data_IF_018604476463
#
_entry.id   IF_018604476463
#
_cell.length_a   1.000
_cell.length_b   1.000
_cell.length_c   1.000
_cell.angle_alpha   90.00
_cell.angle_beta   90.00
_cell.angle_gamma   90.00
#
_symmetry.space_group_name_H-M   'P 1'
#
loop_
_entity.id
_entity.type
_entity.pdbx_description
1 polymer ?
#
# COMPACT_ATOMS: atom_id res chain seq x y z
N UNK A 1 -17.27 4.68 -18.27
CA UNK A 1 -18.03 4.17 -17.03
C UNK A 1 -18.44 5.98 -17.60
N UNK A 2 -19.98 6.02 -17.77
CA UNK A 2 -20.27 7.70 -18.57
C UNK A 2 -20.34 8.56 -17.23
N UNK A 3 -20.23 8.08 -16.12
CA UNK A 3 -20.16 8.61 -14.87
C UNK A 3 -18.93 9.17 -14.64
N UNK A 4 -17.59 8.77 -14.79
CA UNK A 4 -16.58 9.31 -14.58
C UNK A 4 -16.28 10.40 -15.23
N UNK A 5 -15.86 11.83 -14.46
CA UNK A 5 -15.39 12.96 -14.96
C UNK A 5 -13.95 12.98 -14.21
N UNK A 6 -12.44 12.41 -15.28
CA UNK A 6 -11.41 12.59 -14.28
C UNK A 6 -10.94 13.47 -14.54
N UNK A 7 -11.10 15.10 -15.25
CA UNK A 7 -10.79 16.28 -14.47
C UNK A 7 -11.04 16.83 -13.37
N UNK A 8 -12.40 16.54 -13.08
CA UNK A 8 -13.07 16.70 -11.65
C UNK A 8 -12.32 16.04 -10.60
N UNK A 9 -11.23 14.84 -10.72
CA UNK A 9 -10.68 14.28 -9.65
C UNK A 9 -9.35 15.29 -9.63
N UNK A 10 -8.80 16.28 -10.33
CA UNK A 10 -7.89 17.40 -10.08
C UNK A 10 -8.60 18.70 -9.46
N UNK A 11 -9.79 18.77 -9.19
CA UNK A 11 -10.44 19.76 -8.99
C UNK A 11 -10.25 20.31 -7.41
N UNK A 12 -9.52 21.48 -6.98
CA UNK A 12 -9.27 21.72 -6.14
C UNK A 12 -10.43 21.56 -4.44
N UNK A 13 -10.58 20.41 -4.16
CA UNK A 13 -11.32 19.72 -2.84
C UNK A 13 -10.69 19.93 -1.83
N UNK A 14 -10.88 20.70 -0.85
CA UNK A 14 -10.41 20.69 0.46
C UNK A 14 -11.01 19.14 1.75
N UNK A 15 -10.58 18.50 1.52
CA UNK A 15 -11.49 17.53 1.90
C UNK A 15 -10.98 17.49 3.45
N UNK A 16 -11.13 17.41 4.38
CA UNK A 16 -11.21 16.30 5.67
C UNK A 16 -10.22 15.42 6.27
N UNK A 17 -9.22 15.40 6.80
CA UNK A 17 -8.68 14.16 6.84
C UNK A 17 -9.64 12.90 7.09
N UNK A 18 -10.65 13.19 7.99
CA UNK A 18 -11.62 12.06 8.24
C UNK A 18 -12.06 11.23 6.58
N UNK A 19 -12.63 12.46 5.94
CA UNK A 19 -13.25 12.27 4.37
C UNK A 19 -12.25 11.58 3.90
N UNK A 20 -11.19 11.48 3.64
CA UNK A 20 -9.91 11.23 2.85
C UNK A 20 -9.94 9.70 3.30
N UNK A 21 -9.14 9.36 4.99
CA UNK A 21 -9.54 8.27 5.08
C UNK A 21 -11.10 7.29 4.94
N UNK A 22 -11.80 8.06 5.02
CA UNK A 22 -13.01 7.06 4.02
C UNK A 22 -13.43 6.74 2.96
N UNK A 23 -12.77 7.49 1.74
CA UNK A 23 -12.40 7.34 0.57
C UNK A 23 -11.67 6.58 0.43
N UNK A 24 -10.56 6.48 1.15
CA UNK A 24 -9.19 5.50 1.02
C UNK A 24 -9.83 4.13 1.45
N UNK A 25 -10.47 3.94 2.71
CA UNK A 25 -11.15 3.00 3.41
C UNK A 25 -12.56 2.31 2.07
N UNK A 26 -13.05 2.94 1.79
CA UNK A 26 -13.93 2.49 0.43
C UNK A 26 -13.14 1.93 -0.69
N UNK A 27 -12.14 2.66 -0.87
CA UNK A 27 -11.33 2.21 -2.60
C UNK A 27 -10.80 0.76 -2.08
N UNK A 28 -9.96 0.62 -1.15
CA UNK A 28 -9.25 -0.52 -0.20
C UNK A 28 -10.38 -1.96 -0.25
N UNK A 29 -11.79 -1.45 0.61
CA UNK A 29 -12.91 -2.61 0.64
C UNK A 29 -13.26 -3.29 -0.53
N UNK A 30 -13.24 -2.13 -1.47
CA UNK A 30 -14.10 -2.51 -3.33
C UNK A 30 -12.56 -3.24 -3.61
N UNK A 31 -11.33 -3.34 -3.55
CA UNK A 31 -10.26 -4.07 -4.52
C UNK A 31 -10.42 -4.78 -3.06
N UNK A 32 -10.48 -5.57 -1.82
CA UNK A 32 -10.33 -6.61 -1.17
C UNK A 32 -11.46 -7.42 -1.26
N UNK A 33 -13.00 -6.82 -1.83
CA UNK A 33 -14.17 -7.80 -1.77
C UNK A 33 -13.93 -8.25 -3.16
N UNK A 34 -13.36 -7.53 -4.35
CA UNK A 34 -13.11 -7.93 -5.68
C UNK A 34 -11.75 -9.26 -5.77
N UNK A 35 -10.76 -8.92 -4.70
CA UNK A 35 -9.79 -9.88 -4.54
C UNK A 35 -10.09 -11.40 -4.08
N UNK A 36 -11.07 -11.21 -2.90
CA UNK A 36 -11.56 -12.58 -2.13
C UNK A 36 -12.61 -13.13 -2.64
N UNK A 37 -13.27 -12.72 -3.97
CA UNK A 37 -14.41 -13.52 -4.61
C UNK A 37 -13.68 -14.18 -5.69
N UNK A 38 -12.41 -14.04 -6.15
CA UNK A 38 -11.73 -14.73 -7.17
C UNK A 38 -11.55 -15.97 -6.72
N UNK A 39 -11.39 -17.34 -7.97
CA UNK A 39 -10.85 -18.50 -7.64
C UNK A 39 -9.62 -18.50 -7.91
N UNK A 40 -9.05 -19.78 -8.29
CA UNK A 40 -7.79 -20.01 -8.89
C UNK A 40 -7.91 -19.70 -10.25
N UNK A 41 -9.19 -20.36 -10.56
CA UNK A 41 -9.34 -20.49 -12.32
C UNK A 41 -9.79 -18.78 -12.97
N UNK A 42 -9.89 -18.57 -12.17
CA UNK A 42 -10.30 -17.07 -12.67
C UNK A 42 -9.08 -16.11 -12.56
N UNK A 43 -8.15 -16.66 -12.00
CA UNK A 43 -6.61 -15.87 -12.22
C UNK A 43 -6.38 -15.94 -13.45
N UNK A 44 -6.46 -16.68 -14.57
CA UNK A 44 -6.44 -16.90 -16.26
C UNK A 44 -6.92 -16.43 -17.03
N UNK A 45 -8.18 -15.69 -16.39
CA UNK A 45 -9.54 -15.30 -17.46
C UNK A 45 -8.19 -14.09 -17.94
N UNK A 46 -9.37 -13.88 -18.88
CA UNK A 46 -9.02 -12.73 -19.99
C UNK A 46 -9.72 -11.32 -19.76
N UNK A 47 -8.98 -10.00 -18.81
CA UNK A 47 -9.94 -8.74 -19.21
C UNK A 47 -9.28 -8.25 -19.86
N UNK A 48 -9.87 -7.33 -19.92
CA UNK A 48 -9.45 -6.16 -21.06
C UNK A 48 -9.36 -4.56 -20.05
N UNK A 49 -8.15 -3.74 -19.84
CA UNK A 49 -7.39 -2.96 -19.37
C UNK A 49 -7.32 -1.89 -20.62
N UNK A 50 -8.26 -0.91 -20.81
CA UNK A 50 -8.11 0.10 -22.29
C UNK A 50 -7.90 -0.69 -23.45
N UNK A 51 -8.73 -1.77 -23.89
CA UNK A 51 -8.64 -2.44 -25.22
C UNK A 51 -7.11 -3.61 -25.21
N UNK A 52 -6.41 -3.43 -24.16
CA UNK A 52 -5.51 -4.70 -23.53
C UNK A 52 -5.36 -5.51 -22.99
N UNK A 53 -5.73 -7.00 -23.85
CA UNK A 53 -5.93 -8.41 -23.20
C UNK A 53 -4.88 -8.36 -21.91
N UNK A 54 -5.41 -8.83 -21.06
CA UNK A 54 -4.64 -8.95 -19.71
C UNK A 54 -5.40 -10.37 -18.85
N UNK A 55 -4.78 -11.46 -18.36
CA UNK A 55 -4.87 -12.35 -17.03
C UNK A 55 -5.18 -11.44 -16.13
N UNK A 56 -6.36 -12.07 -15.08
CA UNK A 56 -6.58 -11.02 -13.88
C UNK A 56 -5.18 -11.65 -13.06
N UNK A 57 -4.15 -11.98 -13.16
CA UNK A 57 -2.97 -12.34 -12.50
C UNK A 57 -2.01 -11.26 -12.86
N UNK A 58 -1.89 -10.94 -14.08
CA UNK A 58 -1.37 -9.58 -14.85
C UNK A 58 -1.40 -8.50 -13.96
N UNK A 59 -2.94 -8.54 -14.78
CA UNK A 59 -3.65 -7.02 -14.14
C UNK A 59 -2.99 -6.96 -12.35
N UNK A 60 -3.51 -7.78 -11.47
CA UNK A 60 -3.42 -7.86 -10.14
C UNK A 60 -1.59 -7.50 -9.79
N UNK A 61 -1.12 -8.03 -10.37
CA UNK A 61 0.70 -7.53 -10.41
C UNK A 61 1.25 -6.69 -10.98
N UNK A 62 0.46 -6.03 -11.70
CA UNK A 62 0.65 -4.53 -12.58
C UNK A 62 -0.06 -3.38 -11.03
N UNK A 63 -0.68 -3.93 -10.75
CA UNK A 63 -1.54 -3.04 -9.39
C UNK A 63 -0.15 -3.37 -8.56
N UNK A 64 -0.13 -4.14 -7.97
CA UNK A 64 1.26 -4.75 -6.99
C UNK A 64 2.36 -3.86 -7.38
N UNK A 65 2.84 -3.32 -8.14
CA UNK A 65 3.85 -2.53 -8.67
C UNK A 65 3.42 -1.05 -8.90
N UNK A 66 1.96 -0.68 -8.83
CA UNK A 66 1.53 0.41 -9.10
C UNK A 66 1.48 1.39 -7.60
N UNK A 67 0.83 0.26 -6.56
CA UNK A 67 0.67 1.15 -5.34
C UNK A 67 1.93 1.34 -4.75
N UNK A 68 3.20 0.80 -4.34
CA UNK A 68 4.56 1.02 -3.88
C UNK A 68 4.37 2.68 -4.63
N UNK A 69 4.80 2.53 -5.28
CA UNK A 69 5.22 3.98 -6.58
C UNK A 69 3.98 5.17 -5.89
N UNK A 70 2.82 5.08 -5.66
CA UNK A 70 2.26 6.10 -5.01
C UNK A 70 2.52 6.37 -3.98
N UNK A 71 2.36 5.00 -2.94
CA UNK A 71 2.72 5.23 -1.48
C UNK A 71 4.59 6.13 -1.48
N UNK A 72 5.04 5.69 -1.86
CA UNK A 72 6.74 5.87 -1.77
C UNK A 72 6.16 7.86 -2.07
N UNK A 73 5.45 8.20 -3.08
CA UNK A 73 5.34 9.63 -3.70
C UNK A 73 4.76 10.04 -2.21
N UNK A 74 3.39 9.70 -1.42
CA UNK A 74 2.93 9.86 -0.07
C UNK A 74 3.98 10.39 1.02
N UNK A 75 4.93 8.84 1.18
CA UNK A 75 5.22 9.09 2.39
C UNK A 75 6.55 10.14 2.06
N UNK A 76 7.06 10.49 0.81
CA UNK A 76 7.95 11.52 0.33
C UNK A 76 7.60 12.50 0.82
N UNK A 77 6.30 13.09 0.25
CA UNK A 77 5.49 14.80 0.56
C UNK A 77 5.73 14.57 2.19
N UNK A 78 4.57 13.70 2.94
CA UNK A 78 4.98 13.62 4.34
C UNK A 78 6.41 13.88 4.58
N UNK A 79 7.53 13.24 4.72
CA UNK A 79 8.74 13.63 4.97
C UNK A 79 9.14 15.13 4.70
N UNK A 80 8.94 15.59 3.55
CA UNK A 80 9.17 16.95 3.42
C UNK A 80 8.66 17.87 3.74
N UNK A 81 7.32 17.62 4.34
CA UNK A 81 6.56 18.87 5.21
C UNK A 81 6.56 18.63 6.89
N UNK A 82 7.42 16.86 7.43
CA UNK A 82 7.85 17.56 8.48
C UNK A 82 9.26 17.86 9.04
N UNK A 83 9.93 17.42 7.92
CA UNK A 83 11.39 18.07 8.02
C UNK A 83 12.22 16.87 9.16
N UNK A 84 12.77 17.35 10.42
CA UNK A 84 13.31 17.67 11.41
C UNK A 84 12.55 16.61 12.32
N UNK A 85 10.92 16.89 12.65
CA UNK A 85 10.18 15.72 13.15
C UNK A 85 9.61 14.28 12.37
N UNK A 86 10.44 14.20 10.93
CA UNK A 86 9.72 12.93 10.63
C UNK A 86 10.06 11.94 11.04
N UNK A 87 9.39 10.52 11.87
CA UNK A 87 9.81 9.91 12.25
C UNK A 87 10.05 8.66 11.29
N UNK A 88 11.30 7.92 11.52
CA UNK A 88 11.66 6.94 10.30
C UNK A 88 10.56 5.82 10.35
N UNK A 89 10.11 5.64 8.77
CA UNK A 89 9.15 4.40 9.26
C UNK A 89 10.11 2.78 8.70
N UNK A 90 11.60 3.09 9.05
CA UNK A 90 12.25 2.00 8.86
C UNK A 90 13.50 2.07 10.52
N UNK A 91 14.62 1.69 9.79
CA UNK A 91 15.47 1.86 10.59
C UNK A 91 16.37 3.46 10.42
N UNK A 92 16.40 4.35 11.25
CA UNK A 92 17.02 4.97 11.93
C UNK A 92 18.36 5.30 10.81
N UNK A 93 18.70 6.62 10.67
CA UNK A 93 20.17 6.35 10.13
C UNK A 93 21.25 6.27 11.15
N UNK A 94 22.28 5.28 11.34
CA UNK A 94 22.65 4.97 12.60
C UNK A 94 22.67 3.90 12.88
N UNK A 95 21.25 3.36 12.69
CA UNK A 95 21.15 2.50 14.25
C UNK A 95 21.18 1.02 13.03
N UNK A 96 21.40 1.03 11.64
CA UNK A 96 21.34 -0.40 10.91
C UNK A 96 22.39 -1.55 11.53
N UNK A 97 23.51 -1.60 12.06
CA UNK A 97 24.37 -2.17 13.04
C UNK A 97 23.71 -3.04 13.78
N UNK A 98 22.85 -2.11 14.95
CA UNK A 98 22.52 -2.75 16.22
C UNK A 98 21.07 -3.70 15.48
N UNK A 99 19.92 -2.76 14.95
CA UNK A 99 19.03 -3.26 14.16
C UNK A 99 19.30 -5.14 13.91
N UNK A 100 20.98 -4.84 13.18
CA UNK A 100 21.11 -6.57 12.27
C UNK A 100 21.77 -6.93 13.43
N UNK A 101 22.75 -6.59 14.13
CA UNK A 101 22.97 -7.75 15.54
C UNK A 101 21.92 -8.64 16.10
N UNK A 102 20.59 -7.51 16.64
CA UNK A 102 19.10 -8.21 16.85
C UNK A 102 18.73 -8.90 16.07
N UNK A 103 18.60 -8.80 15.18
CA UNK A 103 18.06 -9.51 13.80
C UNK A 103 18.52 -11.14 13.47
N UNK A 104 19.78 -10.89 13.72
CA UNK A 104 20.48 -12.02 13.36
C UNK A 104 21.36 -13.17 14.61
N UNK A 105 20.62 -12.46 16.15
CA UNK A 105 20.84 -13.28 17.14
C UNK A 105 19.49 -14.28 17.35
N UNK A 106 18.61 -14.12 16.82
CA UNK A 106 17.69 -15.26 16.68
C UNK A 106 17.89 -15.85 15.28
N UNK A 107 17.69 -17.53 15.92
CA UNK A 107 17.53 -18.26 14.92
C UNK A 107 17.09 -17.77 13.45
N UNK A 108 16.92 -18.64 12.45
CA UNK A 108 15.82 -18.47 11.43
C UNK A 108 14.48 -19.66 11.93
N UNK A 109 13.58 -18.57 11.07
CA UNK A 109 12.16 -18.81 11.50
C UNK A 109 11.96 -18.00 10.33
N UNK A 110 10.32 -19.00 10.37
CA UNK A 110 9.43 -18.03 9.09
C UNK A 110 7.86 -17.43 9.86
N UNK A 111 8.02 -16.36 9.75
CA UNK A 111 6.97 -15.11 10.25
C UNK A 111 6.78 -14.18 9.17
N UNK A 112 5.58 -13.74 9.43
CA UNK A 112 5.10 -12.38 8.83
C UNK A 112 5.69 -11.43 8.72
N UNK A 113 6.32 -10.65 8.02
CA UNK A 113 7.05 -9.72 7.83
C UNK A 113 6.29 -8.26 8.90
N UNK A 114 4.39 -8.39 8.95
CA UNK A 114 3.97 -7.35 9.74
C UNK A 114 4.23 -7.62 11.55
N UNK A 115 4.58 -9.07 11.76
CA UNK A 115 3.89 -9.74 12.94
C UNK A 115 4.54 -8.80 13.95
N UNK A 116 6.45 -8.61 13.95
CA UNK A 116 6.81 -7.48 14.33
C UNK A 116 6.38 -6.53 14.80
N UNK A 117 5.57 -5.67 14.26
CA UNK A 117 5.18 -4.12 14.13
C UNK A 117 3.74 -4.23 14.73
N UNK A 118 2.94 -5.29 14.41
CA UNK A 118 1.61 -5.16 14.96
C UNK A 118 1.99 -5.06 15.92
N UNK A 119 2.97 -6.38 16.73
CA UNK A 119 3.25 -6.55 18.17
C UNK A 119 3.63 -5.98 18.87
N UNK A 120 4.65 -5.11 18.56
CA UNK A 120 5.11 -4.22 19.32
C UNK A 120 3.91 -2.83 19.16
N UNK A 121 3.36 -2.71 18.73
CA UNK A 121 1.86 -1.37 18.74
C UNK A 121 1.21 -1.84 19.61
N UNK A 122 0.84 -3.26 19.58
CA UNK A 122 -0.07 -3.76 21.09
C UNK A 122 0.65 -3.52 22.40
N UNK A 123 1.81 -3.33 22.41
CA UNK A 123 2.66 -3.48 23.70
C UNK A 123 2.93 -2.29 24.31
N UNK A 124 1.89 -0.92 24.04
CA UNK A 124 1.90 0.29 23.87
C UNK A 124 0.74 0.38 24.36
#
# INVERSE_FOLDING_TARGET
KEWRNRENEFEDSKPTKQELLDIWQKGWTSLFAALTSLTERDLEKIIFIRNQGHTVIEAINRQLAHYPYHVGQIVFIGKLLQNDKWNSLSIPKGDSKKYNEEKFSKSQHREHFTDEIINDKLKL
#
